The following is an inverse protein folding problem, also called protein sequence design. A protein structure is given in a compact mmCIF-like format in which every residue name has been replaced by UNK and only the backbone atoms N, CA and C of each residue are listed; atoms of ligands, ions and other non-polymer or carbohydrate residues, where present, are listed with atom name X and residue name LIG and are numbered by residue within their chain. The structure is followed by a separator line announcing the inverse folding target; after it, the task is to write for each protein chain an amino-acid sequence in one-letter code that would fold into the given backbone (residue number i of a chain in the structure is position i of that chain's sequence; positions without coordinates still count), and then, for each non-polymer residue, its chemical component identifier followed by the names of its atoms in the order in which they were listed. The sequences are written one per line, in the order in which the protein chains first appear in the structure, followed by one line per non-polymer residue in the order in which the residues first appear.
data_IF_751955825509
#
_entry.id   IF_751955825509
#
_cell.length_a   1.000
_cell.length_b   1.000
_cell.length_c   1.000
_cell.angle_alpha   90.00
_cell.angle_beta   90.00
_cell.angle_gamma   90.00
#
_symmetry.space_group_name_H-M   'P 1'
#
loop_
_entity.id
_entity.type
_entity.pdbx_description
1 polymer ?
#
# COMPACT_ATOMS: atom_id res chain seq x y z
N UNK A 1 1.32 10.99 -8.09
CA UNK A 1 0.22 10.24 -6.84
C UNK A 1 0.14 8.70 -6.67
N UNK A 2 -0.19 8.19 -5.76
CA UNK A 2 -0.58 6.52 -5.77
C UNK A 2 -1.55 6.64 -5.29
N UNK A 3 -1.64 5.04 -5.06
CA UNK A 3 -3.33 4.40 -4.33
C UNK A 3 -2.94 3.24 -4.86
N UNK A 4 -2.45 2.58 -3.37
CA UNK A 4 -2.48 0.97 -2.96
C UNK A 4 -3.53 0.55 -2.65
N UNK A 5 -4.29 -0.58 -3.03
CA UNK A 5 -5.54 -1.19 -2.35
C UNK A 5 -5.27 -3.14 -2.16
N UNK A 6 -5.84 -3.73 -1.42
CA UNK A 6 -6.36 -4.81 -1.50
C UNK A 6 -7.82 -5.04 -1.89
N UNK A 7 -8.13 -6.04 -2.83
CA UNK A 7 -9.41 -6.59 -3.24
C UNK A 7 -9.30 -8.29 -2.63
N UNK A 8 -10.30 -8.63 -1.71
CA UNK A 8 -10.63 -10.10 -1.82
C UNK A 8 -12.33 -10.71 -1.96
N UNK A 9 -12.03 -11.63 -2.68
CA UNK A 9 -13.56 -12.40 -3.48
C UNK A 9 -13.30 -13.61 -3.30
N UNK A 10 -13.63 -14.63 -3.87
CA UNK A 10 -12.65 -16.15 -3.86
C UNK A 10 -11.29 -15.87 -3.19
N UNK A 11 -10.62 -15.14 -4.59
CA UNK A 11 -9.42 -15.27 -4.23
C UNK A 11 -9.01 -13.35 -3.94
N UNK A 12 -7.66 -13.22 -3.36
CA UNK A 12 -6.66 -12.26 -3.01
C UNK A 12 -6.30 -11.47 -4.27
N UNK A 13 -6.45 -10.24 -4.16
CA UNK A 13 -5.61 -9.16 -5.08
C UNK A 13 -5.21 -8.31 -4.07
N UNK A 14 -4.35 -7.81 -4.53
CA UNK A 14 -3.22 -6.34 -4.29
C UNK A 14 -2.79 -6.19 -5.68
N UNK A 15 -2.64 -4.58 -5.39
CA UNK A 15 -2.32 -3.63 -7.21
C UNK A 15 -2.46 -2.17 -6.03
N UNK A 16 -1.64 -1.62 -7.36
CA UNK A 16 -1.04 0.07 -6.93
C UNK A 16 -1.71 1.00 -8.30
N UNK A 17 -2.02 1.84 -8.37
CA UNK A 17 -1.25 2.86 -9.27
C UNK A 17 -0.57 3.45 -9.19
N UNK A 18 1.08 3.36 -9.99
CA UNK A 18 2.01 4.60 -10.08
C UNK A 18 2.10 5.56 -10.66
N UNK A 19 1.75 6.91 -10.11
CA UNK A 19 1.51 7.76 -11.29
C UNK A 19 2.72 8.35 -10.67
N UNK A 20 3.60 8.42 -11.77
CA UNK A 20 4.48 9.84 -11.60
C UNK A 20 4.36 10.76 -13.06
N UNK A 21 5.06 11.55 -13.40
CA UNK A 21 5.01 12.76 -14.31
C UNK A 21 5.80 12.05 -15.81
N UNK A 22 6.93 11.02 -15.66
CA UNK A 22 7.43 10.26 -16.45
C UNK A 22 7.66 9.08 -16.30
N UNK A 23 8.27 8.05 -17.08
CA UNK A 23 8.79 6.69 -17.08
C UNK A 23 9.91 6.75 -16.14
N UNK A 24 10.54 5.81 -15.42
CA UNK A 24 11.89 5.61 -14.76
C UNK A 24 11.96 4.33 -15.76
N UNK A 25 11.86 3.73 -16.65
CA UNK A 25 12.02 3.03 -17.30
C UNK A 25 11.73 1.62 -16.46
N UNK A 26 11.07 1.62 -15.40
CA UNK A 26 10.14 0.77 -14.76
C UNK A 26 9.47 -0.82 -15.61
N UNK A 27 9.66 -1.60 -15.26
CA UNK A 27 9.15 -3.27 -16.03
C UNK A 27 9.10 -4.08 -14.46
N UNK A 28 8.33 -5.17 -15.15
CA UNK A 28 7.83 -6.15 -14.37
C UNK A 28 9.14 -6.86 -14.22
N UNK A 29 9.69 -7.28 -12.89
CA UNK A 29 10.65 -8.36 -12.42
C UNK A 29 9.82 -9.72 -12.09
N UNK A 30 10.78 -10.42 -12.05
CA UNK A 30 10.88 -11.72 -11.40
C UNK A 30 12.28 -11.93 -11.11
N UNK A 31 12.19 -12.03 -9.51
CA UNK A 31 13.59 -12.31 -8.52
C UNK A 31 13.33 -14.51 -8.27
N UNK A 32 14.00 -15.16 -9.04
CA UNK A 32 13.81 -16.22 -8.83
C UNK A 32 14.15 -16.73 -7.47
N UNK A 33 14.20 -18.18 -6.32
CA UNK A 33 14.28 -18.03 -5.18
C UNK A 33 15.67 -18.07 -5.01
N UNK A 34 16.37 -18.57 -6.12
CA UNK A 34 17.78 -18.71 -5.91
C UNK A 34 18.62 -17.44 -6.46
N UNK A 35 17.68 -16.26 -6.83
CA UNK A 35 18.59 -15.10 -6.78
C UNK A 35 19.39 -14.62 -5.57
N UNK A 36 20.62 -13.91 -5.60
CA UNK A 36 21.37 -13.46 -4.64
C UNK A 36 21.09 -12.36 -4.69
N UNK A 37 20.41 -12.31 -3.68
CA UNK A 37 20.39 -10.63 -2.77
C UNK A 37 21.14 -9.87 -2.23
N UNK A 38 22.02 -8.80 -2.50
CA UNK A 38 22.98 -8.57 -1.92
C UNK A 38 22.77 -7.36 -1.12
N UNK A 39 22.43 -7.33 0.38
CA UNK A 39 22.23 -6.06 1.58
C UNK A 39 23.63 -5.48 1.52
N UNK A 40 23.40 -4.09 1.99
CA UNK A 40 24.44 -3.07 2.27
C UNK A 40 25.02 -3.31 3.45
N UNK A 41 24.05 -3.87 4.19
CA UNK A 41 24.89 -3.43 5.47
C UNK A 41 24.29 -5.36 6.68
N UNK A 42 23.70 -5.98 5.37
CA UNK A 42 23.43 -7.71 5.91
C UNK A 42 24.16 -8.74 4.81
N UNK A 43 24.51 -9.95 5.36
CA UNK A 43 24.69 -11.04 4.63
C UNK A 43 23.87 -11.18 3.51
N UNK A 44 24.33 -11.26 2.75
CA UNK A 44 23.21 -12.06 1.32
C UNK A 44 22.82 -12.91 1.59
N UNK A 45 21.38 -13.33 0.77
CA UNK A 45 20.21 -13.93 1.05
C UNK A 45 20.31 -14.89 -0.12
N UNK A 46 20.70 -16.33 -0.54
CA UNK A 46 20.91 -16.56 -1.82
C UNK A 46 19.24 -18.07 -1.41
N UNK A 47 18.59 -18.00 -0.14
CA UNK A 47 17.35 -19.29 -0.50
C UNK A 47 16.27 -18.12 0.28
N UNK A 48 15.35 -18.19 -0.88
CA UNK A 48 14.35 -17.31 -0.27
C UNK A 48 12.83 -17.41 -0.99
N UNK A 49 11.89 -16.59 -0.93
CA UNK A 49 10.70 -16.72 -1.47
C UNK A 49 10.95 -15.70 -3.02
N UNK A 50 10.33 -16.52 -4.08
CA UNK A 50 10.63 -16.07 -5.33
C UNK A 50 9.45 -14.78 -5.48
N UNK A 51 9.91 -13.50 -5.80
CA UNK A 51 9.45 -12.68 -5.68
C UNK A 51 9.16 -11.90 -7.44
N UNK A 52 7.97 -11.29 -7.59
CA UNK A 52 7.48 -10.71 -8.76
C UNK A 52 6.75 -9.29 -8.64
N UNK A 53 7.22 -8.17 -9.36
CA UNK A 53 6.81 -6.86 -8.99
C UNK A 53 7.26 -5.80 -9.92
N UNK A 54 6.75 -4.69 -9.56
CA UNK A 54 6.98 -3.81 -10.63
C UNK A 54 8.78 -2.95 -10.05
N UNK A 55 9.45 -3.18 -10.81
CA UNK A 55 10.52 -2.53 -10.33
C UNK A 55 11.43 -1.40 -11.64
N UNK A 56 12.43 -1.01 -10.93
CA UNK A 56 13.85 -0.22 -11.60
C UNK A 56 14.69 -1.29 -11.51
N UNK A 57 15.38 -1.62 -12.46
CA UNK A 57 16.51 -2.44 -12.50
C UNK A 57 17.39 -1.87 -12.53
N UNK A 58 18.68 -1.70 -11.23
CA UNK A 58 19.81 -0.84 -11.92
C UNK A 58 20.98 -2.16 -10.88
N UNK A 59 22.07 -2.14 -11.47
CA UNK A 59 23.09 -2.57 -11.36
C UNK A 59 22.72 -4.05 -10.93
N UNK A 60 21.89 -4.70 -11.90
CA UNK A 60 21.38 -6.18 -11.57
C UNK A 60 20.28 -6.03 -10.13
N UNK A 61 20.46 -4.79 -9.27
CA UNK A 61 19.37 -5.23 -7.95
C UNK A 61 17.95 -4.30 -8.67
N UNK A 62 17.08 -5.54 -8.30
CA UNK A 62 15.60 -4.85 -8.59
C UNK A 62 15.04 -3.88 -7.38
N UNK A 63 14.92 -2.29 -8.07
CA UNK A 63 14.67 -1.40 -6.93
C UNK A 63 13.41 -1.64 -7.23
N UNK A 64 12.45 -2.12 -6.30
CA UNK A 64 10.84 -2.54 -6.07
C UNK A 64 9.88 -1.50 -5.78
N UNK A 65 9.11 -1.35 -6.64
CA UNK A 65 8.39 -0.10 -6.31
C UNK A 65 7.01 -1.02 -5.41
N UNK A 66 6.54 -2.15 -5.73
CA UNK A 66 5.51 -3.25 -4.84
C UNK A 66 6.03 -4.36 -5.93
N UNK A 67 6.07 -5.17 -4.83
CA UNK A 67 5.77 -6.56 -4.98
C UNK A 67 4.82 -7.67 -4.26
N UNK A 68 5.10 -8.85 -4.74
CA UNK A 68 3.83 -10.06 -4.20
C UNK A 68 5.30 -11.05 -4.52
N UNK A 69 5.14 -11.89 -3.23
CA UNK A 69 6.04 -12.93 -3.18
C UNK A 69 5.18 -13.97 -3.55
N UNK A 70 5.65 -15.55 -3.91
CA UNK A 70 4.66 -16.76 -3.97
C UNK A 70 4.29 -17.34 -3.00
N UNK A 71 4.27 -16.38 -1.51
CA UNK A 71 3.19 -17.25 -0.57
C UNK A 71 1.76 -16.52 -0.30
N UNK A 72 2.11 -15.43 -1.27
CA UNK A 72 0.51 -14.39 -1.55
C UNK A 72 1.30 -12.96 -0.32
N UNK A 73 2.54 -12.67 0.11
CA UNK A 73 2.30 -11.70 0.78
C UNK A 73 3.15 -10.74 -0.39
N UNK A 74 2.07 -9.33 -0.05
CA UNK A 74 2.29 -7.98 -1.11
C UNK A 74 2.51 -6.87 -0.71
N UNK A 75 3.78 -6.28 -0.94
CA UNK A 75 3.99 -4.81 -0.40
C UNK A 75 4.44 -3.53 -1.24
N UNK A 76 3.62 -2.59 -1.60
CA UNK A 76 3.93 -1.26 -2.21
C UNK A 76 4.64 -0.49 -1.28
N UNK A 77 5.09 0.77 -2.00
CA UNK A 77 5.64 1.44 -1.07
C UNK A 77 5.11 3.02 -2.10
N UNK A 78 4.89 3.88 -1.11
CA UNK A 78 4.06 4.94 -1.89
C UNK A 78 5.10 6.58 -1.30
N UNK A 79 4.79 7.54 -2.01
CA UNK A 79 5.51 8.68 -1.75
C UNK A 79 4.73 9.48 -0.45
N UNK A 80 5.88 9.55 0.46
CA UNK A 80 5.52 10.07 1.69
C UNK A 80 6.09 10.81 2.30
N UNK A 81 6.62 12.29 1.69
CA UNK A 81 7.22 12.89 1.34
C UNK A 81 7.04 14.36 2.37
N UNK A 82 7.79 14.75 3.44
CA UNK A 82 8.10 15.33 4.39
C UNK A 82 7.90 14.48 5.60
N UNK A 83 7.54 13.68 5.82
CA UNK A 83 6.63 12.56 6.72
C UNK A 83 7.92 11.57 7.28
N UNK A 84 8.55 10.74 5.87
CA UNK A 84 9.82 9.59 6.14
C UNK A 84 10.91 9.87 6.92
N UNK A 85 11.34 9.36 7.48
CA UNK A 85 12.72 9.70 8.47
C UNK A 85 13.87 8.36 8.34
N UNK A 86 14.78 8.58 8.04
CA UNK A 86 15.54 7.29 8.43
C UNK A 86 16.47 7.62 9.03
N UNK A 87 17.19 7.00 9.10
CA UNK A 87 18.29 7.37 10.65
C UNK A 87 19.67 6.72 9.69
N UNK A 88 20.87 7.21 11.35
CA UNK A 88 22.37 6.30 11.01
C UNK A 88 21.79 4.97 11.42
N UNK A 89 22.92 3.96 11.30
CA UNK A 89 23.25 2.31 11.51
C UNK A 89 22.76 2.75 13.02
N UNK A 90 22.21 1.73 14.03
CA UNK A 90 21.78 1.63 15.15
C UNK A 90 22.13 0.34 15.42
N UNK A 91 22.97 -0.01 16.70
CA UNK A 91 23.53 -1.36 17.46
C UNK A 91 22.28 -2.42 17.63
N UNK A 92 22.63 -3.28 17.67
CA UNK A 92 21.02 -4.60 17.70
C UNK A 92 19.79 -4.56 16.85
N UNK A 93 20.23 -3.43 15.61
CA UNK A 93 18.99 -3.93 14.50
C UNK A 93 19.29 -4.28 13.35
N UNK A 94 18.46 -4.51 12.85
CA UNK A 94 18.56 -5.10 11.41
C UNK A 94 18.60 -3.52 10.69
N UNK A 95 20.14 -3.21 10.42
CA UNK A 95 20.12 -2.04 9.74
C UNK A 95 19.80 -2.26 7.57
N UNK A 96 18.52 -1.76 7.11
CA UNK A 96 18.65 -1.76 5.99
C UNK A 96 18.13 -0.60 5.29
N UNK A 97 18.67 -0.38 4.14
CA UNK A 97 18.75 1.20 3.39
C UNK A 97 16.86 0.63 2.85
N UNK A 98 16.08 1.87 2.91
CA UNK A 98 15.40 1.79 2.22
C UNK A 98 14.75 1.54 1.11
N UNK A 99 15.55 1.27 0.19
CA UNK A 99 15.13 0.51 -1.60
C UNK A 99 15.62 -0.91 -1.16
N UNK A 100 15.70 -1.44 -0.17
CA UNK A 100 15.68 -2.97 0.35
C UNK A 100 14.80 -2.83 1.30
N UNK A 101 14.30 -2.21 1.24
CA UNK A 101 12.80 -2.67 2.49
C UNK A 101 11.80 -3.93 2.17
N UNK A 102 11.37 -3.65 0.76
CA UNK A 102 10.72 -4.78 -0.25
C UNK A 102 11.56 -6.29 -0.29
N UNK A 103 12.39 -6.11 -0.93
CA UNK A 103 13.19 -7.44 -1.16
C UNK A 103 13.09 -8.23 0.49
N UNK A 104 14.02 -7.28 1.36
CA UNK A 104 14.41 -8.18 2.74
C UNK A 104 12.74 -8.91 3.18
N UNK A 105 12.22 -7.97 3.27
CA UNK A 105 10.67 -8.43 3.95
C UNK A 105 10.20 -10.01 2.88
N UNK A 106 9.67 -9.46 1.88
CA UNK A 106 9.27 -10.17 0.89
C UNK A 106 9.99 -11.71 0.43
N UNK A 107 11.40 -11.67 0.78
CA UNK A 107 12.25 -12.89 0.57
C UNK A 107 12.35 -14.06 2.26
N UNK A 108 11.68 -13.05 2.57
CA UNK A 108 11.53 -14.45 4.01
C UNK A 108 10.06 -14.27 5.05
N UNK A 109 9.58 -13.22 4.27
CA UNK A 109 8.27 -13.41 5.31
C UNK A 109 7.16 -14.12 4.00
N UNK A 110 6.27 -14.99 4.67
CA UNK A 110 5.12 -15.79 3.97
C UNK A 110 3.93 -15.26 4.38
N UNK A 111 3.96 -14.15 5.47
CA UNK A 111 2.35 -13.88 6.08
C UNK A 111 2.86 -12.50 6.61
N UNK A 112 1.45 -11.47 6.67
CA UNK A 112 1.76 -9.98 7.34
C UNK A 112 2.57 -10.31 8.74
N UNK A 113 1.55 -11.28 9.68
CA UNK A 113 2.08 -11.16 10.72
C UNK A 113 3.82 -11.69 11.22
N UNK A 114 4.23 -12.44 10.39
CA UNK A 114 5.98 -12.50 9.65
C UNK A 114 6.46 -11.10 9.59
N UNK A 115 5.99 -10.79 8.54
CA UNK A 115 6.69 -9.67 8.38
C UNK A 115 6.87 -8.33 9.39
N UNK A 116 5.56 -8.28 10.32
CA UNK A 116 4.81 -7.12 11.52
C UNK A 116 6.35 -7.94 12.42
N UNK A 117 6.79 -8.88 12.61
CA UNK A 117 7.73 -9.46 13.73
C UNK A 117 8.98 -8.89 13.41
N UNK A 118 9.29 -9.08 12.13
CA UNK A 118 10.76 -8.34 11.55
C UNK A 118 10.93 -7.55 11.25
N UNK A 119 9.66 -6.59 11.27
CA UNK A 119 9.89 -4.84 10.93
C UNK A 119 10.42 -4.31 12.13
N UNK A 120 10.02 -4.69 13.40
CA UNK A 120 10.39 -4.37 14.84
C UNK A 120 11.47 -4.68 15.12
N UNK A 121 12.56 -5.42 14.38
CA UNK A 121 13.82 -5.29 14.01
C UNK A 121 14.54 -4.79 13.37
N UNK A 122 14.21 -3.80 12.42
CA UNK A 122 14.44 -3.24 11.13
C UNK A 122 14.88 -1.69 11.61
N UNK A 123 16.13 -1.48 11.36
CA UNK A 123 16.52 0.49 11.54
C UNK A 123 16.66 1.00 9.65
N UNK A 124 15.73 1.82 9.10
CA UNK A 124 15.44 2.16 7.60
C UNK A 124 16.88 3.45 7.71
N UNK A 125 17.77 2.80 6.78
CA UNK A 125 19.21 3.29 6.80
C UNK A 125 18.32 5.05 5.61
N UNK A 126 18.99 6.18 6.22
CA UNK A 126 19.33 7.02 5.30
C UNK A 126 20.51 7.01 4.13
N UNK A 127 20.38 6.40 3.40
CA UNK A 127 21.92 5.70 2.49
C UNK A 127 20.53 5.57 1.12
N UNK A 128 21.34 6.53 0.17
CA UNK A 128 20.89 6.06 -1.42
C UNK A 128 21.20 5.52 -1.91
N UNK A 129 20.78 4.56 -3.38
CA UNK A 129 21.14 3.93 -3.70
C UNK A 129 22.42 4.22 -4.68
N UNK A 130 22.34 5.47 -5.04
CA UNK A 130 23.59 5.80 -5.91
C UNK A 130 23.31 7.34 -6.02
N UNK A 131 24.54 7.63 -6.54
CA UNK A 131 24.44 9.59 -6.64
C UNK A 131 23.13 9.58 -7.52
N UNK A 132 22.72 9.07 -8.71
CA UNK A 132 21.87 9.81 -9.25
C UNK A 132 20.21 8.74 -8.76
N UNK A 133 20.41 7.92 -8.05
CA UNK A 133 18.84 7.59 -7.29
C UNK A 133 18.77 7.68 -5.82
N UNK A 134 18.87 8.67 -6.00
CA UNK A 134 18.46 9.82 -4.18
C UNK A 134 17.79 8.97 -3.64
N UNK A 135 17.29 9.08 -2.19
CA UNK A 135 16.33 8.31 -1.27
C UNK A 135 15.21 8.85 -1.65
N UNK A 136 14.07 8.18 -1.72
CA UNK A 136 12.55 7.75 -1.92
C UNK A 136 12.66 7.76 -0.38
N UNK A 137 11.56 9.07 0.00
CA UNK A 137 10.63 9.24 1.34
C UNK A 137 9.61 8.20 0.78
N UNK A 138 8.97 7.10 1.61
CA UNK A 138 8.12 6.30 1.65
C UNK A 138 7.89 6.08 2.35
N UNK A 139 6.44 5.37 2.65
CA UNK A 139 5.51 4.47 3.40
C UNK A 139 5.34 3.02 2.81
N UNK A 140 4.65 2.20 3.33
CA UNK A 140 4.36 0.77 2.89
C UNK A 140 2.70 -0.11 3.27
N UNK A 141 2.04 -0.09 2.15
CA UNK A 141 1.10 -1.12 2.78
C UNK A 141 1.70 -2.55 2.06
N UNK A 142 1.49 -3.19 3.38
CA UNK A 142 1.86 -4.91 3.60
C UNK A 142 0.61 -5.60 3.83
N UNK A 143 0.42 -6.29 3.00
CA UNK A 143 -0.74 -7.58 2.88
C UNK A 143 -0.76 -8.83 2.39
N UNK A 144 -1.38 -9.88 3.08
CA UNK A 144 -2.03 -11.17 2.72
C UNK A 144 -3.43 -11.04 2.55
N UNK A 145 -4.24 -12.22 2.33
CA UNK A 145 -5.36 -12.55 2.16
C UNK A 145 -6.35 -12.21 3.61
N UNK A 146 -5.55 -12.27 4.63
CA UNK A 146 -5.99 -12.56 5.96
C UNK A 146 -5.77 -10.78 6.60
N UNK A 147 -5.35 -10.28 6.20
CA UNK A 147 -4.99 -8.36 7.29
C UNK A 147 -4.15 -7.61 6.27
N UNK A 148 -3.92 -6.39 6.68
CA UNK A 148 -3.02 -5.70 6.01
C UNK A 148 -2.47 -4.50 6.97
N UNK A 149 -1.04 -4.13 6.80
CA UNK A 149 -0.86 -3.28 7.68
C UNK A 149 -0.11 -2.15 6.91
N UNK A 150 0.17 -0.58 7.87
CA UNK A 150 0.51 0.05 6.82
C UNK A 150 2.33 0.02 7.73
N UNK A 151 3.17 0.69 7.28
CA UNK A 151 4.46 0.96 7.80
C UNK A 151 4.68 2.35 7.73
N UNK A 152 5.09 3.26 8.68
CA UNK A 152 5.93 4.41 8.33
C UNK A 152 7.21 4.75 9.15
N UNK A 153 7.99 5.14 8.60
CA UNK A 153 9.25 5.31 8.98
C UNK A 153 8.94 6.85 9.90
N UNK A 154 8.83 7.21 11.10
CA UNK A 154 8.86 8.19 11.74
C UNK A 154 9.89 8.95 12.17
N UNK A 155 10.24 10.01 12.53
CA UNK A 155 10.88 10.89 13.68
C UNK A 155 11.38 9.71 14.97
N UNK A 156 10.50 9.57 15.50
CA UNK A 156 10.01 8.50 16.37
C UNK A 156 10.11 7.47 16.50
N UNK A 157 10.46 6.82 15.44
CA UNK A 157 10.35 5.30 15.25
C UNK A 157 9.94 5.31 13.94
N UNK A 158 9.85 3.59 13.73
CA UNK A 158 9.10 2.75 12.51
C UNK A 158 7.49 3.07 13.35
N UNK A 159 6.45 3.24 12.79
CA UNK A 159 5.22 2.91 13.05
C UNK A 159 4.74 1.89 12.14
N UNK A 160 3.90 0.78 13.25
CA UNK A 160 3.01 -0.35 12.56
C UNK A 160 1.10 -0.30 12.47
N UNK A 161 0.62 0.20 11.20
CA UNK A 161 -0.74 0.32 12.18
C UNK A 161 -1.30 -0.51 11.35
N UNK A 162 -2.49 -1.18 11.93
CA UNK A 162 -3.47 -2.06 11.62
C UNK A 162 -4.49 -1.78 10.58
N UNK A 163 -4.22 -1.77 9.28
CA UNK A 163 -5.31 -1.28 7.96
C UNK A 163 -6.20 -2.08 7.62
N UNK A 164 -7.29 -1.78 8.57
CA UNK A 164 -9.00 -2.26 8.18
C UNK A 164 -9.54 -2.46 6.89
N UNK A 165 -9.41 -0.85 6.08
CA UNK A 165 -9.72 -0.69 5.42
C UNK A 165 -8.50 -1.37 4.29
N UNK A 166 -7.44 -1.94 3.84
CA UNK A 166 -6.59 -2.39 2.74
C UNK A 166 -6.46 -1.44 1.95
N UNK A 167 -6.08 0.03 2.29
CA UNK A 167 -6.19 0.87 1.26
C UNK A 167 -4.53 2.06 1.91
N UNK A 168 -4.21 2.59 1.17
CA UNK A 168 -3.05 3.30 1.20
C UNK A 168 -2.43 4.70 -0.03
N UNK A 169 -2.55 5.36 0.78
CA UNK A 169 -2.33 6.76 -0.17
C UNK A 169 -1.39 7.47 -0.17
N UNK A 170 -1.26 8.55 -0.27
CA UNK A 170 0.18 9.24 0.62
C UNK A 170 0.13 10.08 1.47
N UNK A 171 0.48 11.04 2.02
CA UNK A 171 0.03 12.40 2.73
C UNK A 171 -1.59 12.72 2.78
N UNK A 172 -1.76 12.47 4.36
CA UNK A 172 -1.11 12.50 5.73
C UNK A 172 -0.60 11.22 6.06
N UNK A 173 0.37 11.18 7.28
CA UNK A 173 0.54 9.82 8.14
C UNK A 173 -0.79 8.74 8.14
N UNK A 174 -1.21 7.66 8.27
CA UNK A 174 -2.09 6.85 8.44
C UNK A 174 -3.11 6.97 8.87
N UNK A 175 -2.55 7.09 10.36
CA UNK A 175 -3.82 7.58 11.27
C UNK A 175 -4.16 8.52 11.13
N UNK A 176 -3.85 9.89 10.92
CA UNK A 176 -4.87 10.83 10.08
C UNK A 176 -5.87 10.77 9.03
N UNK A 177 -5.15 9.97 7.91
CA UNK A 177 -6.52 8.94 7.15
C UNK A 177 -7.46 8.56 7.54
N UNK A 178 -7.09 7.21 8.02
CA UNK A 178 -8.07 6.58 8.81
C UNK A 178 -8.63 7.25 9.38
N UNK A 179 -8.54 8.35 10.50
CA UNK A 179 -9.61 8.81 11.23
C UNK A 179 -9.97 9.60 10.47
N UNK A 180 -9.68 10.59 9.38
CA UNK A 180 -10.53 11.57 8.53
C UNK A 180 -11.82 10.49 8.10
N UNK A 181 -11.79 9.06 8.39
CA UNK A 181 -13.05 8.08 7.56
C UNK A 181 -14.36 8.62 8.52
N UNK A 182 -14.15 9.21 9.39
CA UNK A 182 -15.22 9.59 10.65
C UNK A 182 -16.05 10.64 9.88
N UNK A 183 -15.43 11.28 9.35
CA UNK A 183 -16.11 12.72 8.91
C UNK A 183 -17.21 12.01 8.00
N UNK A 184 -17.12 10.76 7.08
CA UNK A 184 -17.94 9.79 5.87
C UNK A 184 -18.36 8.97 6.44
N UNK A 185 -19.04 9.09 7.94
CA UNK A 185 -20.06 8.15 8.41
C UNK A 185 -21.21 8.09 7.88
N UNK A 186 -21.71 9.25 7.14
CA UNK A 186 -23.25 9.27 6.72
C UNK A 186 -22.98 8.44 5.16
N UNK A 187 -21.95 7.99 4.80
CA UNK A 187 -22.11 7.74 3.51
C UNK A 187 -22.74 6.38 3.38
N UNK A 188 -23.28 5.60 2.17
CA UNK A 188 -24.00 4.47 2.00
C UNK A 188 -23.77 4.11 1.10
N UNK A 189 -23.93 2.75 0.44
CA UNK A 189 -24.19 2.29 -0.74
C UNK A 189 -26.06 2.22 -1.26
N UNK A 190 -26.86 2.17 0.17
CA UNK A 190 -27.94 2.21 0.10
C UNK A 190 -28.59 3.24 -0.18
N UNK A 191 -30.04 3.88 -0.60
CA UNK A 191 -30.80 5.16 -1.03
C UNK A 191 -31.18 5.73 0.64
N UNK A 192 -30.77 6.68 0.89
CA UNK A 192 -31.42 7.48 1.85
C UNK A 192 -32.48 7.93 2.77
N UNK A 193 -33.01 7.71 3.36
CA UNK A 193 -34.44 7.90 4.29
C UNK A 193 -34.26 9.64 4.37
N UNK A 194 -35.14 10.46 4.27
CA UNK A 194 -35.64 11.90 4.17
C UNK A 194 -35.17 11.97 6.07
N UNK A 195 -34.53 12.37 6.35
CA UNK A 195 -33.96 12.76 7.94
C UNK A 195 -33.77 14.59 8.05
N UNK A 196 -34.21 15.34 6.31
CA UNK A 196 -33.76 16.94 6.32
C UNK A 196 -34.59 17.54 7.32
N UNK A 197 -35.59 17.42 7.42
CA UNK A 197 -36.84 17.65 8.53
C UNK A 197 -38.42 17.19 8.16
N UNK A 198 -38.75 16.94 9.49
CA UNK A 198 -40.45 16.08 9.31
C UNK A 198 -41.57 16.80 8.62
N UNK A 199 -41.70 17.78 8.53
CA UNK A 199 -42.30 18.02 7.69
C UNK A 199 -42.18 19.02 6.28
N UNK A 200 -41.18 18.20 5.88
CA UNK A 200 -40.27 18.50 4.38
C UNK A 200 -40.92 17.15 3.71
N UNK A 201 -41.93 16.84 2.89
CA UNK A 201 -41.53 15.67 1.79
C UNK A 201 -40.64 15.68 1.29
N UNK A 202 -39.34 14.89 0.85
CA UNK A 202 -38.38 14.50 -0.25
C UNK A 202 -38.23 13.47 -0.83
N UNK A 203 -37.98 12.83 -2.09
CA UNK A 203 -37.77 11.90 -3.16
C UNK A 203 -36.47 11.75 -3.51
N UNK A 204 -36.43 10.40 -3.47
CA UNK A 204 -35.12 9.45 -4.10
C UNK A 204 -35.50 10.36 -5.33
N UNK A 205 -34.72 10.89 -6.59
CA UNK A 205 -35.02 10.81 -7.94
C UNK A 205 -34.01 10.09 -8.60
N UNK A 206 -32.94 9.45 -8.01
CA UNK A 206 -31.71 8.57 -8.43
C UNK A 206 -31.08 7.61 -8.19
N UNK A 207 -30.41 6.76 -8.17
CA UNK A 207 -29.84 5.95 -7.46
C UNK A 207 -28.65 6.28 -7.18
N UNK A 208 -27.72 5.89 -5.96
CA UNK A 208 -26.41 6.52 -5.59
C UNK A 208 -26.83 7.78 -4.74
N UNK A 209 -27.76 8.08 -4.41
CA UNK A 209 -28.09 9.23 -3.44
C UNK A 209 -27.69 9.15 -1.87
N UNK A 210 -26.75 7.64 -1.40
CA UNK A 210 -26.58 7.05 -0.15
C UNK A 210 -25.26 7.91 -0.46
N UNK A 211 -24.48 8.16 -1.77
CA UNK A 211 -23.22 8.57 -1.34
C UNK A 211 -23.01 10.21 -1.61
N UNK A 212 -23.92 10.84 -1.64
CA UNK A 212 -23.54 12.49 -1.34
C UNK A 212 -22.74 12.57 -0.45
N UNK A 213 -21.79 13.36 -1.06
CA UNK A 213 -20.41 14.07 -0.16
C UNK A 213 -19.38 13.10 -0.47
N UNK A 214 -19.21 11.87 -1.03
CA UNK A 214 -18.35 11.10 -1.11
C UNK A 214 -17.01 12.25 -2.45
N UNK A 215 -15.61 12.11 -1.73
CA UNK A 215 -15.24 13.08 -2.16
C UNK A 215 -14.17 12.93 -3.89
N UNK A 216 -14.80 13.82 -4.96
CA UNK A 216 -13.81 13.49 -6.14
C UNK A 216 -12.70 13.68 -6.90
N UNK A 217 -12.19 14.65 -5.91
CA UNK A 217 -11.17 15.54 -6.40
C UNK A 217 -9.80 14.63 -6.09
N UNK A 218 -8.52 15.15 -6.73
CA UNK A 218 -7.44 13.95 -7.01
C UNK A 218 -6.82 14.21 -5.94
N UNK A 219 -6.86 15.01 -4.30
CA UNK A 219 -5.92 15.03 -3.44
C UNK A 219 -5.73 12.92 -2.86
N UNK A 220 -4.72 13.42 -1.92
CA UNK A 220 -4.62 12.25 -1.47
C UNK A 220 -5.43 11.86 -0.66
N UNK A 221 -6.16 12.18 0.23
CA UNK A 221 -7.15 11.73 1.20
C UNK A 221 -8.81 11.70 0.59
N UNK A 222 -8.78 12.18 -0.41
CA UNK A 222 -9.80 12.39 -1.11
C UNK A 222 -9.96 10.60 -1.67
N UNK A 223 -8.89 10.49 -2.29
CA UNK A 223 -8.57 9.14 -2.84
C UNK A 223 -8.73 8.13 -1.97
N UNK A 224 -7.96 8.29 -1.05
CA UNK A 224 -7.83 7.35 0.16
C UNK A 224 -9.53 7.06 0.80
N UNK A 225 -10.00 7.82 0.82
CA UNK A 225 -11.90 8.10 1.53
C UNK A 225 -12.27 7.20 -0.16
N UNK A 226 -12.07 7.68 -0.94
CA UNK A 226 -13.32 7.01 -1.95
C UNK A 226 -12.69 5.44 -2.27
N UNK A 227 -11.68 5.54 -2.47
CA UNK A 227 -11.14 3.68 -2.63
C UNK A 227 -11.79 3.35 -1.63
N UNK A 228 -11.91 3.82 -0.24
CA UNK A 228 -11.86 2.31 1.45
C UNK A 228 -13.42 2.69 0.74
N UNK A 229 -14.53 3.80 0.68
CA UNK A 229 -15.61 3.83 0.30
C UNK A 229 -15.94 2.53 -0.80
N UNK A 230 -15.60 2.66 -2.15
CA UNK A 230 -15.73 2.06 -2.71
C UNK A 230 -15.68 0.71 -2.79
N UNK A 231 -14.47 0.06 -2.20
CA UNK A 231 -13.93 -0.77 -1.89
C UNK A 231 -14.75 -1.77 -0.94
N UNK A 232 -15.18 -1.45 0.04
CA UNK A 232 -16.13 -1.63 1.21
C UNK A 232 -17.48 -2.17 0.73
N UNK A 233 -17.99 -1.27 -0.43
CA UNK A 233 -18.92 -1.53 -0.79
C UNK A 233 -19.06 -2.20 -2.14
N UNK A 234 -18.25 -2.72 -2.55
CA UNK A 234 -18.00 -2.90 -3.86
C UNK A 234 -18.11 -4.77 -4.01
N UNK A 235 -18.72 -4.92 -5.15
CA UNK A 235 -19.68 -6.27 -5.18
C UNK A 235 -18.94 -6.99 -6.25
N UNK A 236 -18.25 -8.11 -6.75
CA UNK A 236 -17.66 -8.38 -7.93
C UNK A 236 -18.42 -10.42 -8.41
N UNK A 237 -18.62 -10.41 -9.63
CA UNK A 237 -19.09 -11.72 -10.40
C UNK A 237 -17.90 -12.62 -9.19
N UNK A 238 -18.08 -13.94 -9.72
CA UNK A 238 -17.66 -15.33 -8.68
C UNK A 238 -15.94 -15.81 -9.18
N UNK A 239 -16.10 -15.01 -10.41
CA UNK A 239 -14.78 -15.49 -11.55
C UNK A 239 -13.68 -14.18 -11.31
N UNK A 240 -12.41 -14.66 -11.89
CA UNK A 240 -11.55 -14.11 -12.04
C UNK A 240 -11.42 -12.87 -12.73
N UNK A 241 -12.13 -12.99 -13.95
CA UNK A 241 -11.97 -11.74 -15.02
C UNK A 241 -12.98 -10.57 -14.32
N UNK A 242 -13.83 -11.05 -13.65
CA UNK A 242 -14.83 -9.97 -13.03
C UNK A 242 -14.39 -9.36 -11.75
N UNK A 243 -13.47 -10.12 -10.86
CA UNK A 243 -13.20 -9.88 -9.50
C UNK A 243 -11.34 -8.48 -10.00
N UNK A 244 -11.14 -8.92 -11.28
CA UNK A 244 -10.09 -8.26 -11.80
C UNK A 244 -10.10 -7.11 -12.08
N UNK A 245 -11.68 -7.50 -13.07
CA UNK A 245 -12.07 -5.84 -13.75
C UNK A 245 -12.18 -5.08 -12.68
N UNK A 246 -13.31 -5.60 -11.57
CA UNK A 246 -13.65 -4.58 -10.12
C UNK A 246 -12.81 -4.32 -9.44
N UNK A 247 -11.82 -4.62 -9.31
CA UNK A 247 -10.22 -4.53 -8.98
C UNK A 247 -9.68 -3.01 -9.07
N UNK A 248 -9.57 -3.27 -10.58
CA UNK A 248 -9.54 -1.62 -11.59
C UNK A 248 -10.09 -0.62 -11.39
N UNK A 249 -11.50 -0.59 -11.42
CA UNK A 249 -12.85 0.33 -11.04
C UNK A 249 -12.33 0.44 -9.54
N UNK A 250 -12.26 -0.13 -8.75
CA UNK A 250 -11.97 -0.09 -7.19
C UNK A 250 -10.48 0.98 -7.12
N UNK A 251 -9.68 0.99 -8.12
CA UNK A 251 -8.55 1.75 -8.21
C UNK A 251 -8.35 2.81 -8.71
N UNK A 252 -9.55 3.15 -9.58
CA UNK A 252 -10.17 4.38 -10.47
C UNK A 252 -10.40 5.54 -9.58
#
# INVERSE_FOLDING_TARGET
MCTAATYKTKDFYFGRTLDYEFSYNEEVTITPRNYQFNFRNKESITNHYAIIGMAYVADNYPLYYDAINEKGLGIAGLNFVGNAHYNEPQQEKDNIAQFEFIPWILSQCATTKEARRLIEKINLLNVPFSDQLPLAQLHWIISDSEESITVEAMKDGIKIYDNPVGVLTNNPPFDKQLFALNNYMNLSNKSPKNSFAQNLELQQYSRGLGAIGLPGDLSSQSRFVRVAFVKMNSVSGEDENDSVSQFFNILN
#
